data_IF_821924311999
#
_entry.id   IF_821924311999
#
_cell.length_a   1.000
_cell.length_b   1.000
_cell.length_c   1.000
_cell.angle_alpha   90.00
_cell.angle_beta   90.00
_cell.angle_gamma   90.00
#
_symmetry.space_group_name_H-M   'P 1'
#
loop_
_entity.id
_entity.type
_entity.pdbx_description
1 polymer ?
#
# COMPACT_ATOMS: atom_id res chain seq x y z
N UNK A 1 -14.34 -8.96 12.58
CA UNK A 1 -14.17 -9.58 11.07
C UNK A 1 -13.77 -11.38 10.96
N UNK A 2 -14.50 -12.23 10.88
CA UNK A 2 -13.90 -13.57 10.52
C UNK A 2 -12.49 -13.37 9.95
N UNK A 3 -11.97 -14.42 9.23
CA UNK A 3 -10.75 -14.37 8.33
C UNK A 3 -11.14 -14.30 6.76
N UNK A 4 -12.54 -15.15 6.70
CA UNK A 4 -13.07 -14.56 5.28
C UNK A 4 -13.93 -13.95 5.08
N UNK A 5 -14.62 -13.16 6.31
CA UNK A 5 -15.26 -11.46 5.12
C UNK A 5 -13.35 -10.70 5.28
N UNK A 6 -12.66 -10.93 5.71
CA UNK A 6 -11.47 -9.90 5.43
C UNK A 6 -10.21 -10.68 4.24
N UNK A 7 -10.98 -11.60 3.97
CA UNK A 7 -10.28 -12.26 2.66
C UNK A 7 -11.66 -11.19 1.29
N UNK A 8 -12.63 -11.16 1.60
CA UNK A 8 -13.53 -10.90 0.82
C UNK A 8 -13.67 -9.61 0.79
N UNK A 9 -13.56 -8.63 1.72
CA UNK A 9 -12.99 -7.67 2.16
C UNK A 9 -11.82 -6.83 1.28
N UNK A 10 -11.06 -7.45 1.30
CA UNK A 10 -9.87 -7.55 0.15
C UNK A 10 -9.47 -7.49 -0.89
N UNK A 11 -10.32 -8.30 -0.97
CA UNK A 11 -10.46 -9.03 -2.74
C UNK A 11 -12.03 -7.57 -3.15
N UNK A 12 -12.66 -7.23 -2.86
CA UNK A 12 -13.44 -5.84 -3.07
C UNK A 12 -12.66 -4.65 -3.58
N UNK A 13 -11.62 -4.86 -2.22
CA UNK A 13 -11.07 -3.26 -2.80
C UNK A 13 -9.87 -3.66 -3.22
N UNK A 14 -9.34 -4.82 -3.81
CA UNK A 14 -8.36 -5.13 -4.88
C UNK A 14 -9.25 -4.66 -6.08
N UNK A 15 -10.51 -5.36 -6.49
CA UNK A 15 -11.32 -4.91 -7.47
C UNK A 15 -11.34 -3.43 -7.59
N UNK A 16 -11.43 -2.74 -6.60
CA UNK A 16 -11.51 -1.04 -6.61
C UNK A 16 -10.55 -0.19 -7.60
N UNK A 17 -9.65 -1.26 -6.75
CA UNK A 17 -7.98 -0.22 -7.14
C UNK A 17 -7.72 -0.84 -8.86
N UNK A 18 -8.34 -2.11 -9.35
CA UNK A 18 -7.96 -2.29 -10.81
C UNK A 18 -8.98 -1.49 -11.38
N UNK A 19 -10.09 -1.28 -10.95
CA UNK A 19 -11.46 -0.30 -11.89
C UNK A 19 -10.92 1.02 -12.00
N UNK A 20 -10.27 1.59 -10.69
CA UNK A 20 -10.14 2.87 -10.87
C UNK A 20 -8.92 3.35 -11.78
N UNK A 21 -8.01 2.82 -11.34
CA UNK A 21 -6.89 2.58 -12.28
C UNK A 21 -6.79 2.00 -13.71
N UNK A 22 -8.16 1.42 -14.13
CA UNK A 22 -8.49 1.41 -15.84
C UNK A 22 -7.51 0.14 -16.02
N UNK A 23 -7.00 -1.01 -15.22
CA UNK A 23 -6.46 -2.29 -15.73
C UNK A 23 -7.45 -3.08 -16.08
N UNK A 24 -7.33 -3.43 -17.10
CA UNK A 24 -7.85 -4.55 -17.82
C UNK A 24 -7.23 -5.91 -17.95
N UNK A 25 -5.64 -6.22 -17.21
CA UNK A 25 -4.82 -7.58 -17.29
C UNK A 25 -4.84 -8.21 -16.04
N UNK A 26 -5.14 -9.17 -16.58
CA UNK A 26 -5.49 -10.53 -15.38
C UNK A 26 -3.78 -10.65 -15.04
N UNK A 27 -2.85 -10.30 -15.32
CA UNK A 27 -1.60 -10.74 -15.06
C UNK A 27 -1.00 -10.05 -14.15
N UNK A 28 -1.60 -8.84 -13.84
CA UNK A 28 -1.52 -7.72 -13.21
C UNK A 28 -2.03 -7.43 -11.70
N UNK A 29 -2.78 -8.69 -11.54
CA UNK A 29 -4.13 -9.06 -10.58
C UNK A 29 -2.76 -9.34 -9.10
N UNK A 30 -1.47 -10.19 -9.41
CA UNK A 30 -0.34 -10.72 -8.29
C UNK A 30 -0.11 -8.99 -8.16
N UNK A 31 0.56 -8.12 -8.60
CA UNK A 31 1.39 -7.14 -8.40
C UNK A 31 0.50 -5.50 -8.18
N UNK A 32 -0.96 -5.76 -8.42
CA UNK A 32 -1.76 -5.44 -7.82
C UNK A 32 -2.01 -5.29 -6.08
N UNK A 33 -2.31 -6.91 -6.08
CA UNK A 33 -2.25 -6.77 -4.48
C UNK A 33 -1.28 -6.54 -3.94
N UNK A 34 -0.03 -7.12 -4.19
CA UNK A 34 0.78 -6.39 -3.83
C UNK A 34 1.32 -5.03 -3.46
N UNK A 35 0.76 -4.24 -4.55
CA UNK A 35 1.19 -2.79 -4.44
C UNK A 35 -0.02 -2.00 -2.90
N UNK A 36 -1.46 -2.97 -2.77
CA UNK A 36 -2.02 -2.91 -2.41
C UNK A 36 -1.80 -2.69 -0.38
N UNK A 37 -0.90 -3.94 -0.65
CA UNK A 37 -0.54 -4.56 0.92
C UNK A 37 0.09 -3.14 1.52
N UNK A 38 1.55 -2.83 0.56
CA UNK A 38 2.14 -2.19 0.96
C UNK A 38 1.92 -1.02 1.12
N UNK A 39 0.76 -0.63 0.36
CA UNK A 39 -0.19 0.96 0.61
C UNK A 39 -0.88 0.74 2.17
N UNK A 40 -1.44 -0.50 2.25
CA UNK A 40 -1.85 -0.79 3.85
C UNK A 40 -1.22 -0.67 4.89
N UNK A 41 0.37 -1.22 4.66
CA UNK A 41 1.28 -1.49 5.21
C UNK A 41 1.96 0.03 5.91
N UNK A 42 2.10 0.92 5.01
CA UNK A 42 2.60 2.33 5.09
C UNK A 42 1.49 3.16 5.93
N UNK A 43 -0.08 3.23 5.49
CA UNK A 43 -0.64 3.34 6.37
C UNK A 43 -0.70 3.22 7.83
N UNK A 44 -0.34 2.27 8.42
CA UNK A 44 -0.55 1.63 9.07
C UNK A 44 0.93 2.08 10.30
N UNK A 45 1.77 1.92 10.00
CA UNK A 45 3.02 2.42 10.17
C UNK A 45 2.60 4.26 10.75
N UNK A 46 2.25 4.87 9.26
CA UNK A 46 2.03 6.53 9.43
C UNK A 46 0.81 6.93 9.92
N UNK A 47 -0.47 6.30 10.17
CA UNK A 47 -1.74 6.50 10.49
C UNK A 47 -1.67 5.96 11.97
N UNK A 48 -2.27 6.59 12.92
CA UNK A 48 -1.82 5.63 14.32
C UNK A 48 -3.36 5.80 14.49
N UNK A 49 -3.55 4.27 14.66
CA UNK A 49 -5.10 3.59 15.42
C UNK A 49 -5.48 3.05 13.91
N UNK A 50 -5.12 3.23 12.45
CA UNK A 50 -5.67 2.80 11.36
C UNK A 50 -5.98 1.55 11.76
N UNK A 51 -6.90 0.97 10.97
CA UNK A 51 -7.58 -0.40 10.17
C UNK A 51 -7.71 -0.63 9.00
N UNK A 52 -6.75 -1.71 8.62
CA UNK A 52 -7.11 -1.97 7.10
C UNK A 52 -8.41 -2.28 6.94
N UNK A 53 -9.16 -2.66 7.66
CA UNK A 53 -10.78 -3.10 7.72
C UNK A 53 -11.99 -2.65 8.19
N UNK A 54 -11.85 -1.23 8.70
CA UNK A 54 -12.55 -0.55 8.50
C UNK A 54 -12.08 1.67 8.58
N UNK A 55 -11.36 1.52 7.34
CA UNK A 55 -11.12 2.63 6.87
C UNK A 55 -12.61 3.21 6.46
N UNK A 56 -12.34 5.10 6.98
CA UNK A 56 -13.32 5.90 6.69
C UNK A 56 -12.97 6.25 4.90
N UNK A 57 -13.78 6.73 3.95
CA UNK A 57 -14.31 6.68 2.62
C UNK A 57 -12.59 7.78 2.46
N UNK A 58 -11.59 8.91 3.34
CA UNK A 58 -10.50 9.15 2.95
C UNK A 58 -9.50 8.40 3.03
N UNK A 59 -9.39 7.63 3.87
CA UNK A 59 -8.14 6.32 4.15
C UNK A 59 -8.72 5.85 2.68
N UNK A 60 -9.37 5.26 2.36
CA UNK A 60 -9.90 4.40 1.37
C UNK A 60 -9.64 5.46 0.09
N UNK A 61 -10.02 6.47 -0.04
CA UNK A 61 -8.73 7.04 -1.75
C UNK A 61 -7.67 7.45 -1.58
N UNK A 62 -6.91 7.38 -0.26
CA UNK A 62 -6.14 7.40 -0.39
C UNK A 62 -5.30 6.35 -0.39
N UNK A 63 -5.72 4.93 -0.24
CA UNK A 63 -5.33 3.80 -0.86
C UNK A 63 -5.30 3.68 -2.09
N UNK A 64 -6.73 3.98 -2.77
CA UNK A 64 -6.56 3.85 -4.47
C UNK A 64 -5.76 5.12 -5.37
N UNK A 65 -5.54 5.84 -5.04
CA UNK A 65 -4.80 6.97 -5.03
C UNK A 65 -3.09 6.24 -5.04
N UNK A 66 -2.75 5.98 -3.69
CA UNK A 66 -1.74 5.59 -4.03
C UNK A 66 -1.16 4.69 -4.87
N UNK A 67 -2.76 2.93 -4.75
CA UNK A 67 -1.84 1.94 -5.41
C UNK A 67 -1.69 2.52 -6.96
N UNK A 68 -2.95 3.04 -7.52
CA UNK A 68 -2.99 3.62 -8.88
C UNK A 68 -1.49 4.65 -9.17
N UNK A 69 -0.83 5.67 -8.29
CA UNK A 69 0.36 6.13 -8.08
C UNK A 69 1.77 5.16 -8.24
N UNK A 70 1.41 3.95 -7.58
CA UNK A 70 2.59 2.96 -7.72
C UNK A 70 2.23 2.34 -9.23
N UNK A 71 1.63 1.96 -9.67
CA UNK A 71 0.81 1.31 -10.60
C UNK A 71 1.05 1.74 -12.60
N UNK A 72 0.80 3.03 -12.18
CA UNK A 72 1.21 4.38 -13.19
C UNK A 72 3.03 5.04 -13.69
N UNK A 73 3.55 4.96 -12.57
CA UNK A 73 4.61 5.32 -12.38
C UNK A 73 5.97 3.58 -12.57
N UNK A 74 5.38 2.80 -12.48
CA UNK A 74 5.87 1.11 -12.18
C UNK A 74 7.28 1.18 -13.08
N UNK A 75 7.10 1.61 -13.90
CA UNK A 75 8.90 2.14 -15.00
C UNK A 75 9.50 2.92 -14.68
N UNK A 76 9.11 3.82 -13.64
CA UNK A 76 10.01 5.05 -13.58
C UNK A 76 10.25 4.74 -11.96
N UNK A 77 9.56 3.90 -11.39
CA UNK A 77 9.53 2.58 -10.48
C UNK A 77 11.53 1.51 -10.69
N UNK A 78 11.31 1.02 -11.55
CA UNK A 78 12.19 -0.03 -12.44
C UNK A 78 13.44 0.82 -12.73
N UNK A 79 13.77 2.31 -12.96
CA UNK A 79 14.88 2.92 -13.64
C UNK A 79 15.35 3.22 -12.16
N UNK A 80 16.74 2.01 -11.98
CA UNK A 80 17.40 2.42 -10.96
C UNK A 80 17.66 3.64 -10.12
N UNK A 81 17.45 4.85 -10.13
CA UNK A 81 17.47 5.60 -9.58
C UNK A 81 16.02 6.62 -8.70
N UNK A 82 14.84 6.00 -9.13
CA UNK A 82 13.73 6.13 -8.07
C UNK A 82 13.12 5.39 -7.13
N UNK A 83 13.34 4.40 -7.60
CA UNK A 83 13.20 2.92 -7.13
C UNK A 83 14.28 3.13 -5.53
N UNK A 84 15.25 3.50 -6.11
CA UNK A 84 16.41 3.55 -4.79
C UNK A 84 16.40 4.71 -3.47
N UNK A 85 15.07 5.21 -3.40
CA UNK A 85 14.38 5.89 -2.49
C UNK A 85 13.25 5.42 -2.09
N UNK A 86 12.33 5.22 -2.75
CA UNK A 86 10.96 4.34 -2.02
C UNK A 86 11.26 2.74 -2.16
N UNK A 87 12.04 1.74 -2.33
CA UNK A 87 12.79 0.76 -2.34
C UNK A 87 13.57 1.01 -1.08
N UNK A 88 14.35 1.67 -0.94
CA UNK A 88 15.27 1.76 -0.18
C UNK A 88 14.45 2.42 0.83
N UNK A 89 13.69 3.38 1.34
CA UNK A 89 12.86 3.20 2.43
C UNK A 89 12.01 2.22 2.67
N UNK A 90 11.22 0.94 1.71
CA UNK A 90 10.82 0.21 2.38
C UNK A 90 11.53 -0.99 3.03
N UNK A 91 12.69 -0.97 2.14
CA UNK A 91 13.72 -2.20 2.52
C UNK A 91 14.10 -1.71 3.99
N UNK A 92 14.64 -0.40 3.73
CA UNK A 92 15.26 0.23 5.56
C UNK A 92 14.08 0.19 6.99
N UNK A 93 12.91 0.34 6.05
CA UNK A 93 11.40 -0.03 7.40
C UNK A 93 11.43 -1.41 7.37
N UNK A 94 12.03 -2.85 6.47
CA UNK A 94 12.10 -4.04 6.67
C UNK A 94 13.24 -4.41 7.58
N UNK A 95 14.10 -3.76 6.99
CA UNK A 95 15.58 -3.82 7.52
C UNK A 95 15.24 -2.81 9.38
N UNK A 96 14.86 -2.34 10.38
CA UNK A 96 14.84 -1.26 10.75
C UNK A 96 13.02 -1.75 11.58
N UNK A 97 12.77 -2.63 11.31
CA UNK A 97 11.04 -3.42 11.38
C UNK A 97 10.21 -2.09 12.14
N UNK A 98 10.44 -0.68 11.13
CA UNK A 98 9.02 0.23 10.60
C UNK A 98 8.19 0.48 11.98
N UNK A 99 9.48 1.22 12.35
CA UNK A 99 9.04 2.20 13.53
C UNK A 99 9.91 2.82 14.94
N UNK A 100 9.75 4.34 14.95
CA UNK A 100 9.92 4.87 15.74
C UNK A 100 11.33 5.34 16.56
N UNK A 101 12.21 6.32 15.86
CA UNK A 101 13.40 7.10 16.86
C UNK A 101 11.99 8.09 17.80
N UNK A 102 11.57 7.44 18.74
CA UNK A 102 10.75 8.38 19.73
C UNK A 102 11.91 8.05 21.11
N UNK A 103 13.15 8.88 20.79
CA UNK A 103 13.79 9.29 22.23
C UNK A 103 14.40 10.70 21.95
N UNK A 104 14.01 11.68 22.84
CA UNK A 104 14.22 12.61 22.66
C UNK A 104 13.23 13.83 23.67
N UNK A 105 12.87 13.11 24.79
CA UNK A 105 12.86 14.11 25.90
C UNK A 105 13.93 14.70 26.61
N UNK A 106 14.19 15.90 26.65
CA UNK A 106 14.66 16.73 28.01
C UNK A 106 14.87 18.27 27.49
#
# INVERSE_FOLDING_TARGET
MTVEERKQYKTELLEQCKKYSHIDYEDDIDILELMLDTTLEEMEELIPKFDAYDMTSRQRLIALVSVKNLYDNREKYGEVKQLSNAVSSMLLKEIYGGAVVADGQD
#
